data_IF_478216621830
#
_entry.id   IF_478216621830
#
_cell.length_a   1.000
_cell.length_b   1.000
_cell.length_c   1.000
_cell.angle_alpha   90.00
_cell.angle_beta   90.00
_cell.angle_gamma   90.00
#
_symmetry.space_group_name_H-M   'P 1'
#
loop_
_entity.id
_entity.type
_entity.pdbx_description
1 polymer ?
#
# COMPACT_ATOMS: atom_id res chain seq x y z
N UNK A 1 30.04 14.49 17.28
CA UNK A 1 28.45 13.83 16.81
C UNK A 1 27.97 14.83 16.17
N UNK A 2 27.19 15.13 14.96
CA UNK A 2 26.51 16.01 14.54
C UNK A 2 25.27 15.97 15.11
N UNK A 3 24.23 16.95 14.67
CA UNK A 3 22.88 16.97 15.27
C UNK A 3 21.82 15.75 14.02
N UNK A 4 21.24 15.00 14.85
CA UNK A 4 20.31 13.67 13.80
C UNK A 4 19.48 14.97 12.55
N UNK A 5 19.53 14.57 12.08
CA UNK A 5 18.78 14.85 10.53
C UNK A 5 17.74 15.30 10.38
N UNK A 6 16.91 16.18 9.97
CA UNK A 6 15.73 16.62 10.01
C UNK A 6 14.84 15.06 9.94
N UNK A 7 13.73 14.84 10.83
CA UNK A 7 13.19 13.53 10.44
C UNK A 7 12.74 13.13 8.92
N UNK A 8 12.58 12.70 8.17
CA UNK A 8 11.59 12.71 6.84
C UNK A 8 10.24 12.85 7.35
N UNK A 9 9.63 13.38 6.89
CA UNK A 9 8.25 14.13 7.06
C UNK A 9 8.13 12.73 5.96
N UNK A 10 7.24 11.76 6.33
CA UNK A 10 6.77 10.81 5.56
C UNK A 10 5.13 11.90 5.13
N UNK A 11 4.81 11.22 4.35
CA UNK A 11 3.39 12.21 4.12
C UNK A 11 2.65 10.52 3.97
N UNK A 12 1.27 10.98 4.70
CA UNK A 12 0.09 9.55 5.00
C UNK A 12 -0.32 9.49 4.20
N UNK A 13 0.49 9.25 2.03
CA UNK A 13 0.08 9.03 1.12
C UNK A 13 1.06 8.45 0.23
N UNK A 14 0.96 7.73 -0.52
CA UNK A 14 1.95 7.62 -1.62
C UNK A 14 1.68 7.71 -3.13
N UNK A 15 2.48 8.26 -3.45
CA UNK A 15 3.26 9.03 -4.98
C UNK A 15 3.32 8.29 -5.92
N UNK A 16 3.01 8.17 -6.94
CA UNK A 16 3.19 7.48 -8.20
C UNK A 16 3.19 8.48 -9.29
N UNK A 17 4.62 8.40 -9.76
CA UNK A 17 4.95 9.65 -11.05
C UNK A 17 3.81 9.32 -12.44
N UNK A 18 2.94 10.12 -13.37
CA UNK A 18 2.94 9.16 -14.66
C UNK A 18 3.81 8.39 -15.39
N UNK A 19 3.09 7.14 -15.63
CA UNK A 19 4.50 6.73 -16.36
C UNK A 19 5.25 5.52 -15.54
N UNK A 20 4.95 5.44 -14.37
CA UNK A 20 5.58 4.78 -13.49
C UNK A 20 4.87 3.70 -12.99
N UNK A 21 5.15 2.82 -12.42
CA UNK A 21 4.01 1.68 -11.42
C UNK A 21 4.70 1.84 -9.88
N UNK A 22 3.61 1.79 -8.77
CA UNK A 22 4.36 1.49 -7.59
C UNK A 22 3.37 0.49 -6.80
N UNK A 23 3.63 0.28 -5.56
CA UNK A 23 3.02 -0.51 -4.63
C UNK A 23 2.61 0.09 -3.86
N UNK A 24 0.88 -0.62 -3.22
CA UNK A 24 0.19 -0.28 -2.01
C UNK A 24 0.47 -1.46 -1.32
N UNK A 25 1.26 -1.18 0.44
CA UNK A 25 1.30 -2.71 0.92
C UNK A 25 0.90 -2.55 2.25
N UNK A 26 0.31 -3.83 2.32
CA UNK A 26 0.03 -3.53 4.09
C UNK A 26 0.64 -4.93 4.89
N UNK A 27 1.04 -5.16 6.27
CA UNK A 27 1.76 -6.10 6.68
C UNK A 27 0.69 -7.56 6.38
N UNK A 28 1.30 -8.62 7.09
CA UNK A 28 0.67 -9.99 6.99
C UNK A 28 -1.05 -9.52 8.20
N UNK A 29 -1.97 -10.24 7.69
CA UNK A 29 -3.21 -9.99 8.40
C UNK A 29 -3.67 -8.54 8.12
N UNK A 30 -3.28 -8.08 7.67
CA UNK A 30 -4.22 -6.63 7.00
C UNK A 30 -4.86 -6.64 5.76
N UNK A 31 -5.61 -5.77 5.41
CA UNK A 31 -6.32 -5.60 4.44
C UNK A 31 -6.04 -3.96 3.79
N UNK A 32 -6.04 -3.64 2.62
CA UNK A 32 -5.71 -2.18 2.30
C UNK A 32 -6.60 -1.70 2.15
N UNK A 33 -7.48 -0.23 2.52
CA UNK A 33 -8.62 0.49 2.62
C UNK A 33 -7.52 1.47 1.77
N UNK A 34 -8.53 2.27 1.06
CA UNK A 34 -8.20 3.46 0.24
C UNK A 34 -9.35 4.14 1.32
N UNK A 35 -8.51 5.78 1.27
CA UNK A 35 -9.48 6.43 1.98
C UNK A 35 -9.16 8.30 0.77
N UNK A 36 -8.43 8.37 0.20
CA UNK A 36 -8.48 8.72 -0.58
C UNK A 36 -7.72 8.74 -1.76
N UNK A 37 -7.80 9.05 -3.01
CA UNK A 37 -7.17 8.91 -4.39
C UNK A 37 -7.24 10.81 -5.02
N UNK A 38 -5.64 10.57 -5.75
CA UNK A 38 -6.07 11.89 -6.62
C UNK A 38 -5.08 11.32 -7.85
N UNK A 39 -5.13 11.63 -8.61
CA UNK A 39 -4.72 11.70 -9.92
C UNK A 39 -4.86 13.14 -10.81
N UNK A 40 -3.45 13.76 -11.24
CA UNK A 40 -3.20 14.84 -11.60
C UNK A 40 -2.42 15.80 -11.18
N UNK A 41 -1.95 17.68 -11.38
CA UNK A 41 -0.81 17.90 -10.64
C UNK A 41 -1.33 18.96 -9.24
N UNK A 42 -1.49 18.84 -8.36
CA UNK A 42 -1.81 19.96 -7.80
C UNK A 42 -0.23 21.04 -7.23
N UNK A 43 0.31 20.61 -7.44
CA UNK A 43 1.81 21.44 -6.75
C UNK A 43 2.90 21.14 -8.10
N UNK A 44 4.54 22.35 -8.09
CA UNK A 44 5.38 22.43 -9.20
C UNK A 44 6.18 21.37 -8.58
N UNK A 45 6.33 20.81 -7.61
CA UNK A 45 7.70 20.18 -6.79
C UNK A 45 7.70 18.81 -6.74
N UNK A 46 6.26 17.87 -6.76
CA UNK A 46 6.19 16.53 -6.80
C UNK A 46 6.49 16.41 -8.16
N UNK A 47 7.19 14.89 -8.14
CA UNK A 47 7.44 14.16 -9.81
C UNK A 47 8.50 15.36 -10.19
N UNK A 48 9.89 15.64 -9.82
CA UNK A 48 10.88 16.84 -10.37
C UNK A 48 11.17 16.38 -11.79
N UNK A 49 11.46 14.95 -12.18
CA UNK A 49 12.11 14.78 -13.06
C UNK A 49 10.95 14.79 -14.46
N UNK A 50 11.16 15.65 -15.11
CA UNK A 50 10.02 15.83 -16.57
C UNK A 50 10.51 15.52 -17.41
N UNK A 51 9.32 14.58 -17.83
CA UNK A 51 9.33 13.93 -19.16
C UNK A 51 9.66 14.91 -20.65
N UNK A 52 10.01 14.25 -21.13
CA UNK A 52 10.05 15.61 -22.58
C UNK A 52 8.78 15.53 -23.33
N UNK A 53 8.34 16.51 -23.61
CA UNK A 53 6.44 17.04 -23.74
C UNK A 53 5.43 17.44 -22.71
N UNK A 54 5.82 17.04 -21.52
CA UNK A 54 5.41 17.39 -20.38
C UNK A 54 5.45 18.76 -19.92
N UNK A 55 4.36 19.37 -19.22
CA UNK A 55 4.67 20.49 -18.58
C UNK A 55 4.21 20.50 -17.13
N UNK A 56 5.41 20.99 -15.89
CA UNK A 56 4.79 20.80 -14.26
C UNK A 56 4.23 22.56 -13.69
N UNK A 57 4.09 23.39 -14.79
CA UNK A 57 4.02 24.94 -14.63
C UNK A 57 2.64 24.78 -14.40
N UNK A 58 1.36 24.06 -14.81
CA UNK A 58 0.30 24.26 -14.64
C UNK A 58 -0.46 23.08 -13.78
N UNK A 59 -1.36 23.19 -12.94
CA UNK A 59 -2.09 22.38 -11.87
C UNK A 59 -3.14 22.01 -12.56
N UNK A 60 -3.76 20.63 -12.67
CA UNK A 60 -5.00 20.25 -12.99
C UNK A 60 -5.27 18.98 -12.18
N UNK A 61 -6.48 18.82 -12.37
CA UNK A 61 -7.28 17.34 -11.38
C UNK A 61 -7.97 17.18 -12.41
N UNK A 62 -8.12 15.65 -12.18
CA UNK A 62 -9.10 14.91 -13.26
C UNK A 62 -10.04 14.73 -11.85
N UNK A 63 -11.23 13.64 -13.02
CA UNK A 63 -12.30 13.19 -12.27
C UNK A 63 -11.79 12.28 -10.66
N UNK A 64 -11.55 12.82 -9.35
CA UNK A 64 -11.58 11.92 -8.29
C UNK A 64 -12.48 11.23 -7.52
N UNK A 65 -14.06 11.10 -7.99
CA UNK A 65 -14.70 9.69 -7.89
C UNK A 65 -14.08 8.48 -8.77
N UNK A 66 -13.83 8.99 -9.97
CA UNK A 66 -13.43 7.61 -11.17
C UNK A 66 -11.99 7.03 -10.54
N UNK A 67 -10.86 8.55 -10.38
CA UNK A 67 -9.68 8.33 -9.47
C UNK A 67 -10.03 6.83 -8.23
N UNK A 68 -10.71 7.32 -7.42
CA UNK A 68 -10.93 6.18 -6.39
C UNK A 68 -11.34 5.23 -6.76
N UNK A 69 -12.58 5.07 -7.53
CA UNK A 69 -13.07 4.07 -7.88
C UNK A 69 -12.11 3.07 -8.58
N UNK A 70 -11.01 3.56 -9.39
CA UNK A 70 -10.17 2.85 -10.16
C UNK A 70 -9.06 2.64 -9.12
N UNK A 71 -8.72 2.85 -8.08
CA UNK A 71 -8.03 2.49 -7.32
C UNK A 71 -8.23 1.40 -5.85
N UNK A 72 -9.60 1.67 -5.90
CA UNK A 72 -10.59 0.63 -5.15
C UNK A 72 -10.32 -0.60 -5.48
N UNK A 73 -11.19 -0.54 -6.91
CA UNK A 73 -11.04 -1.93 -7.75
C UNK A 73 -9.82 -2.85 -7.66
N UNK A 74 -8.80 -2.06 -7.93
CA UNK A 74 -7.25 -2.65 -7.78
C UNK A 74 -6.69 -3.19 -6.56
N UNK A 75 -7.03 -2.35 -5.53
CA UNK A 75 -6.22 -2.53 -4.18
C UNK A 75 -7.43 -3.12 -3.15
N UNK A 76 -8.76 -2.51 -3.32
CA UNK A 76 -9.15 -2.67 -1.83
C UNK A 76 -9.46 -3.95 -1.35
N UNK A 77 -9.34 -4.45 -0.32
CA UNK A 77 -9.51 -5.71 0.35
C UNK A 77 -8.20 -6.60 0.00
N UNK A 78 -6.70 -6.51 -0.57
CA UNK A 78 -6.01 -6.78 -1.05
C UNK A 78 -4.64 -6.56 0.00
N UNK A 79 -4.28 -7.59 0.00
CA UNK A 79 -2.90 -7.31 1.20
C UNK A 79 -1.33 -6.19 0.29
N UNK A 80 -1.37 -6.47 -0.66
CA UNK A 80 -0.51 -5.99 -1.51
C UNK A 80 -1.40 -5.66 -3.05
N UNK A 81 -1.07 -4.63 -3.31
CA UNK A 81 -1.43 -4.37 -4.97
C UNK A 81 -0.39 -3.28 -5.71
N UNK A 82 -0.01 -3.69 -7.11
CA UNK A 82 0.60 -2.59 -7.62
C UNK A 82 -0.59 -1.91 -8.87
N UNK A 83 0.05 -0.89 -8.54
CA UNK A 83 -0.67 0.22 -9.47
C UNK A 83 -0.28 0.92 -10.54
N UNK A 84 -0.32 1.20 -11.45
CA UNK A 84 -0.15 1.86 -12.97
C UNK A 84 -0.27 3.27 -12.94
N UNK A 85 0.20 4.41 -12.88
CA UNK A 85 0.25 5.30 -12.80
C UNK A 85 0.14 6.14 -14.26
N UNK A 86 -1.30 5.78 -15.07
CA UNK A 86 -1.69 6.56 -16.62
C UNK A 86 -2.91 6.67 -16.49
N UNK A 87 -3.02 7.19 -18.39
CA UNK A 87 -3.89 8.18 -18.69
C UNK A 87 -5.26 7.04 -19.05
N UNK A 88 -4.47 5.61 -19.56
CA UNK A 88 -5.15 4.32 -19.40
C UNK A 88 -5.85 3.56 -18.27
N UNK A 89 -5.11 3.84 -17.73
CA UNK A 89 -5.44 2.95 -16.28
C UNK A 89 -6.73 3.84 -15.50
N UNK A 90 -6.93 5.49 -15.74
CA UNK A 90 -7.80 6.16 -15.54
C UNK A 90 -8.96 6.33 -16.28
N UNK A 91 -8.94 5.80 -17.41
CA UNK A 91 -9.77 6.65 -18.54
C UNK A 91 -9.46 8.17 -18.89
N UNK A 92 -8.78 8.39 -18.41
CA UNK A 92 -8.74 9.77 -18.63
C UNK A 92 -7.71 10.57 -19.92
N UNK A 93 -8.68 11.60 -20.57
CA UNK A 93 -8.12 12.45 -21.20
C UNK A 93 -7.99 13.75 -21.32
N UNK A 94 -8.37 14.50 -19.61
CA UNK A 94 -8.22 15.57 -19.86
C UNK A 94 -6.56 15.79 -18.89
N UNK A 95 -6.33 16.98 -18.99
CA UNK A 95 -5.37 17.77 -18.37
C UNK A 95 -4.22 17.91 -19.52
N UNK A 96 -4.40 17.86 -20.35
CA UNK A 96 -3.22 16.95 -21.75
C UNK A 96 -2.35 18.43 -21.93
N UNK A 97 -1.19 17.44 -21.53
CA UNK A 97 0.04 17.71 -21.37
C UNK A 97 0.88 18.10 -20.18
N UNK A 98 0.25 17.98 -19.28
CA UNK A 98 0.66 17.92 -18.39
C UNK A 98 1.31 16.71 -17.41
N UNK A 99 2.50 16.85 -17.11
CA UNK A 99 3.06 15.37 -16.39
C UNK A 99 2.26 15.25 -15.00
N UNK A 100 1.44 14.77 -14.90
CA UNK A 100 0.51 14.34 -13.55
C UNK A 100 0.86 13.11 -12.60
N UNK A 101 0.66 12.95 -11.28
CA UNK A 101 1.18 12.18 -10.29
C UNK A 101 -0.53 11.22 -9.94
N UNK A 102 -0.08 10.58 -9.35
CA UNK A 102 -0.94 9.62 -8.74
C UNK A 102 -0.77 9.69 -7.19
N UNK A 103 -1.41 10.00 -6.26
CA UNK A 103 -1.54 10.14 -4.81
C UNK A 103 -2.55 9.65 -4.15
N UNK A 104 -1.93 8.10 -3.30
CA UNK A 104 -2.73 7.23 -2.67
C UNK A 104 -2.79 7.07 -1.47
N UNK A 105 -4.22 7.64 -0.62
CA UNK A 105 -4.38 7.79 0.90
C UNK A 105 -4.67 6.26 1.24
N UNK A 106 -4.11 5.15 2.04
CA UNK A 106 -4.75 4.26 2.82
C UNK A 106 -4.23 4.11 4.20
N UNK A 107 -4.89 3.25 4.61
CA UNK A 107 -4.90 2.63 5.52
C UNK A 107 -5.01 0.92 5.92
N UNK A 108 -4.23 0.34 6.38
CA UNK A 108 -4.33 -0.94 6.91
C UNK A 108 -4.91 -1.40 7.83
N UNK A 109 -6.66 -2.24 7.41
CA UNK A 109 -7.16 -2.67 8.50
C UNK A 109 -6.86 -4.01 9.09
N UNK A 110 -7.40 -4.44 9.94
CA UNK A 110 -7.38 -6.05 10.52
C UNK A 110 -7.89 -6.99 9.55
N UNK A 111 -7.62 -7.98 8.65
CA UNK A 111 -8.35 -8.98 8.17
C UNK A 111 -8.73 -9.84 9.02
N UNK A 112 -10.09 -9.97 9.55
CA UNK A 112 -10.86 -10.11 10.92
C UNK A 112 -11.22 -11.73 10.58
N UNK A 113 -11.21 -12.10 9.36
CA UNK A 113 -11.59 -13.41 9.07
C UNK A 113 -10.24 -14.14 8.74
N UNK A 114 -9.32 -13.84 8.26
CA UNK A 114 -7.54 -14.52 7.83
C UNK A 114 -7.18 -15.06 9.38
N UNK A 115 -6.99 -13.41 10.35
CA UNK A 115 -6.34 -13.18 11.42
C UNK A 115 -6.65 -14.18 12.77
N UNK A 116 -7.65 -14.67 12.84
CA UNK A 116 -8.29 -15.62 13.43
C UNK A 116 -8.09 -17.34 13.28
N UNK A 117 -7.80 -17.37 12.07
CA UNK A 117 -7.43 -18.62 11.51
C UNK A 117 -5.61 -19.13 11.74
N UNK A 118 -5.18 -17.86 11.78
CA UNK A 118 -3.69 -18.00 12.30
C UNK A 118 -3.64 -18.13 13.64
N UNK A 119 -3.60 -17.56 14.38
CA UNK A 119 -4.08 -17.73 16.20
C UNK A 119 -4.61 -19.04 16.03
N UNK A 120 -5.34 -19.80 15.73
CA UNK A 120 -5.83 -20.73 16.00
C UNK A 120 -4.86 -21.84 15.33
N UNK A 121 -3.95 -21.75 14.46
CA UNK A 121 -3.26 -22.70 13.87
C UNK A 121 -2.19 -22.87 14.72
N UNK A 122 -1.66 -21.42 15.41
CA UNK A 122 -0.77 -21.21 16.37
C UNK A 122 -0.96 -21.82 17.74
N UNK A 123 -2.32 -21.55 18.31
CA UNK A 123 -2.21 -22.45 19.49
C UNK A 123 -2.48 -24.12 19.05
N UNK A 124 -2.63 -24.70 18.02
CA UNK A 124 -3.26 -26.18 17.32
C UNK A 124 -1.25 -26.42 17.59
N UNK A 125 -0.24 -25.46 16.95
CA UNK A 125 1.03 -25.83 17.19
C UNK A 125 2.03 -26.32 18.15
N UNK A 126 1.68 -24.68 18.97
CA UNK A 126 1.80 -25.01 20.72
C UNK A 126 1.49 -26.24 21.35
N UNK A 127 0.17 -26.42 21.57
CA UNK A 127 -0.49 -28.12 21.70
C UNK A 127 0.52 -28.91 21.54
N UNK A 128 0.67 -29.03 20.43
CA UNK A 128 1.02 -30.29 19.75
C UNK A 128 2.90 -30.46 20.14
N UNK A 129 3.76 -29.56 20.79
CA UNK A 129 4.90 -29.09 20.71
C UNK A 129 4.63 -29.78 22.35
N UNK A 130 3.71 -28.83 23.20
CA UNK A 130 3.41 -29.10 24.35
C UNK A 130 3.07 -30.72 24.79
N UNK A 131 2.52 -31.33 24.05
CA UNK A 131 2.30 -32.96 24.27
C UNK A 131 3.80 -33.54 23.45
N UNK A 132 3.99 -33.70 22.29
CA UNK A 132 5.48 -33.60 22.55
C UNK A 132 6.39 -34.24 23.55
N UNK A 133 6.93 -32.92 24.31
CA UNK A 133 7.81 -32.40 25.17
C UNK A 133 6.85 -33.58 26.44
N UNK A 134 5.95 -33.38 27.02
CA UNK A 134 5.08 -34.16 27.80
C UNK A 134 5.25 -35.88 27.89
N UNK A 135 5.55 -36.29 26.74
CA UNK A 135 5.36 -37.60 25.89
C UNK A 135 7.66 -37.93 26.39
N UNK A 136 8.02 -36.90 25.43
CA UNK A 136 9.62 -37.04 25.73
C UNK A 136 9.91 -37.10 27.70
N UNK A 137 9.29 -36.87 28.19
CA UNK A 137 9.91 -36.43 29.43
C UNK A 137 9.39 -37.65 30.44
N UNK A 138 8.07 -38.14 29.94
CA UNK A 138 7.69 -39.56 30.87
C UNK A 138 8.70 -40.69 30.20
N UNK A 139 9.41 -40.59 28.85
CA UNK A 139 10.06 -41.65 28.89
C UNK A 139 11.36 -41.70 29.25
N UNK A 140 12.45 -40.68 29.77
CA UNK A 140 12.97 -40.28 30.66
C UNK A 140 13.49 -40.58 32.13
N UNK A 141 12.20 -40.86 32.32
CA UNK A 141 12.23 -41.48 34.01
C UNK A 141 11.38 -42.94 34.31
N UNK A 142 11.95 -43.66 33.22
CA UNK A 142 11.13 -44.71 33.49
C UNK A 142 12.74 -45.58 33.20
N UNK A 143 14.24 -45.62 33.23
CA UNK A 143 14.97 -45.93 33.45
C UNK A 143 16.01 -45.44 34.83
#
# INVERSE_FOLDING_TARGET
MGPAGPEPIMPNFTVICEGEKGWVQCKQYELIKITKSFWGRDDHVTCPKLPAGLTADRLCETSGDNTLQKVNGQCKNEQACEVVASNIFFDDNSCGNVYKYLKIWYECIPDEANAVDVLKDGGKRRRRRKKKRATKDKRSTKD
#
